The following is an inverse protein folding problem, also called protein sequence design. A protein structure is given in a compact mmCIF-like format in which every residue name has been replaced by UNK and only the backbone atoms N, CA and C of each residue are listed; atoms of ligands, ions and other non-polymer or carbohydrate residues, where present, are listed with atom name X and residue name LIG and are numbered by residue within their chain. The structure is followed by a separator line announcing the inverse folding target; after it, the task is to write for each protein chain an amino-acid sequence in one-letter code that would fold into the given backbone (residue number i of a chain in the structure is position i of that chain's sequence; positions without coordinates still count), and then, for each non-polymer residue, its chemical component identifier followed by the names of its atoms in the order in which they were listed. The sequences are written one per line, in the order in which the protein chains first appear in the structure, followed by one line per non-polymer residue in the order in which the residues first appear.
data_IF_076027523741
#
_entry.id   IF_076027523741
#
_cell.length_a   1.000
_cell.length_b   1.000
_cell.length_c   1.000
_cell.angle_alpha   90.00
_cell.angle_beta   90.00
_cell.angle_gamma   90.00
#
_symmetry.space_group_name_H-M   'P 1'
#
loop_
_entity.id
_entity.type
_entity.pdbx_description
1 polymer ?
#
# COMPACT_ATOMS: atom_id res chain seq x y z
N UNK A 1 12.23 12.88 -3.30
CA UNK A 1 12.32 12.87 -2.16
C UNK A 1 11.16 12.30 -1.30
N UNK A 2 9.47 12.45 -2.08
CA UNK A 2 8.12 11.39 -1.35
C UNK A 2 8.16 10.13 -1.66
N UNK A 3 9.04 9.85 -2.00
CA UNK A 3 9.02 7.96 -2.66
C UNK A 3 10.42 7.55 -1.60
N UNK A 4 11.11 7.99 -1.08
CA UNK A 4 12.17 7.44 0.08
C UNK A 4 11.89 7.77 1.44
N UNK A 5 10.52 8.40 1.45
CA UNK A 5 9.60 8.86 3.15
C UNK A 5 8.37 7.50 2.74
N UNK A 6 8.52 7.44 2.01
CA UNK A 6 7.12 6.59 1.94
C UNK A 6 7.79 4.87 1.68
N UNK A 7 9.20 4.89 1.42
CA UNK A 7 9.93 3.65 1.04
C UNK A 7 10.20 3.18 3.30
N UNK A 8 10.62 4.32 3.58
CA UNK A 8 10.91 4.10 5.20
C UNK A 8 9.78 3.65 5.69
N UNK A 9 8.75 4.64 5.45
CA UNK A 9 7.43 4.71 6.08
C UNK A 9 6.59 2.64 6.03
N UNK A 10 6.64 2.37 4.92
CA UNK A 10 6.48 0.73 4.47
C UNK A 10 7.71 -0.24 4.74
N UNK A 11 8.62 0.01 4.92
CA UNK A 11 9.58 -0.68 5.86
C UNK A 11 8.84 -1.30 7.30
N UNK A 12 8.72 0.50 7.79
CA UNK A 12 8.69 0.34 9.32
C UNK A 12 7.01 -0.94 9.46
N UNK A 13 6.30 -0.60 8.67
CA UNK A 13 4.81 -0.88 8.55
C UNK A 13 4.92 -2.41 8.35
N UNK A 14 5.75 -2.86 7.31
CA UNK A 14 5.84 -4.41 7.05
C UNK A 14 6.50 -4.87 8.00
N UNK A 15 7.82 -4.49 9.06
CA UNK A 15 8.48 -5.04 10.24
C UNK A 15 7.16 -5.29 11.26
N UNK A 16 6.61 -3.99 11.50
CA UNK A 16 5.17 -3.93 12.46
C UNK A 16 4.47 -5.59 11.94
N UNK A 17 3.98 -5.56 10.86
CA UNK A 17 2.95 -6.52 10.39
C UNK A 17 3.48 -7.63 10.32
N UNK A 18 4.81 -8.10 10.21
CA UNK A 18 5.37 -9.58 10.32
C UNK A 18 5.21 -9.90 12.00
N UNK A 19 5.87 -8.87 12.66
CA UNK A 19 5.42 -9.23 14.17
C UNK A 19 4.65 -8.96 15.13
N UNK A 20 3.61 -8.68 14.61
CA UNK A 20 2.81 -8.24 15.21
C UNK A 20 1.22 -8.89 14.58
N UNK A 21 1.26 -8.95 13.36
CA UNK A 21 0.04 -9.59 11.70
C UNK A 21 -0.85 -8.29 12.48
N UNK A 22 -0.93 -7.08 12.72
CA UNK A 22 -1.78 -5.92 12.58
C UNK A 22 -0.90 -4.89 12.52
N UNK A 23 -1.75 -3.82 11.56
CA UNK A 23 -0.53 -2.38 11.67
C UNK A 23 -1.55 -1.75 12.27
N UNK A 24 -0.78 -1.29 13.34
CA UNK A 24 -1.77 -0.12 14.39
C UNK A 24 -1.86 1.56 13.46
N UNK A 25 -3.41 1.72 13.98
CA UNK A 25 -3.83 2.47 12.83
C UNK A 25 -3.76 3.97 12.71
N UNK A 26 -2.35 4.33 14.27
CA UNK A 26 -1.90 5.39 13.94
C UNK A 26 -0.35 5.69 13.28
N UNK A 27 0.00 4.42 12.60
CA UNK A 27 0.54 4.63 11.76
C UNK A 27 0.02 4.79 10.33
N UNK A 28 -0.87 4.29 10.13
CA UNK A 28 -1.48 4.46 8.59
C UNK A 28 -1.64 6.20 9.12
N UNK A 29 -2.15 6.61 9.71
CA UNK A 29 -3.01 7.84 10.29
C UNK A 29 -1.70 8.90 9.79
N UNK A 30 -0.49 8.62 10.44
CA UNK A 30 0.91 9.33 10.50
C UNK A 30 1.24 9.33 8.76
N UNK A 31 1.50 8.11 8.29
CA UNK A 31 1.38 8.14 6.90
C UNK A 31 0.53 8.80 5.64
N UNK A 32 -0.48 8.75 5.99
CA UNK A 32 -1.24 9.46 5.67
C UNK A 32 -1.54 11.19 5.27
N UNK A 33 -0.85 11.46 6.67
CA UNK A 33 -0.87 12.73 7.19
C UNK A 33 0.46 13.34 6.21
N UNK A 34 2.05 12.23 6.36
CA UNK A 34 2.92 12.71 5.73
C UNK A 34 2.23 12.58 4.11
N UNK A 35 1.98 11.80 3.50
CA UNK A 35 1.62 11.91 2.17
C UNK A 35 0.70 13.36 1.42
N UNK A 36 -0.21 13.13 2.41
CA UNK A 36 -0.69 14.77 2.13
C UNK A 36 0.56 15.98 1.89
N UNK A 37 0.72 15.87 3.34
CA UNK A 37 1.97 17.11 3.05
C UNK A 37 2.97 17.10 2.15
N UNK A 38 3.32 15.81 1.77
CA UNK A 38 4.10 15.76 0.32
C UNK A 38 3.75 16.57 -0.34
N UNK A 39 2.32 16.29 -0.84
CA UNK A 39 1.66 16.89 -1.97
C UNK A 39 1.26 18.08 -1.55
N UNK A 40 1.52 18.80 -0.48
CA UNK A 40 0.74 19.93 -0.55
C UNK A 40 2.94 20.55 -0.98
N UNK A 41 4.02 20.15 -0.31
CA UNK A 41 4.81 20.67 -0.74
C UNK A 41 5.08 20.74 -2.15
N UNK A 42 4.96 19.64 -2.95
CA UNK A 42 5.08 19.25 -4.32
C UNK A 42 4.42 20.62 -5.13
N UNK A 43 3.29 20.89 -4.63
CA UNK A 43 2.30 21.83 -5.04
C UNK A 43 2.84 23.29 -4.97
N UNK A 44 3.68 23.70 -3.68
CA UNK A 44 3.85 25.00 -2.85
C UNK A 44 5.07 25.59 -4.12
N UNK A 45 6.29 24.39 -3.90
CA UNK A 45 7.61 24.28 -4.47
C UNK A 45 7.37 24.17 -6.36
N UNK A 46 6.22 23.81 -6.82
CA UNK A 46 6.29 23.75 -7.75
C UNK A 46 7.01 22.47 -8.42
N UNK A 47 7.17 21.48 -8.21
CA UNK A 47 8.02 20.40 -8.65
C UNK A 47 7.16 19.56 -9.58
N UNK A 48 5.71 19.32 -9.33
CA UNK A 48 4.48 18.74 -10.13
C UNK A 48 3.62 19.82 -10.35
N UNK A 49 3.02 19.23 -11.50
CA UNK A 49 1.66 20.08 -11.68
C UNK A 49 0.69 19.05 -10.87
N UNK A 50 0.17 19.07 -9.56
CA UNK A 50 -1.47 18.44 -9.12
C UNK A 50 -2.39 18.37 -9.55
N UNK A 51 -2.31 17.41 -10.47
CA UNK A 51 -4.29 17.33 -11.19
C UNK A 51 -4.94 17.09 -10.14
N UNK A 52 -5.77 17.83 -9.67
CA UNK A 52 -6.96 17.63 -8.43
C UNK A 52 -7.69 16.68 -9.03
N UNK A 53 -7.74 16.84 -10.49
CA UNK A 53 -8.91 15.68 -10.69
C UNK A 53 -8.13 14.24 -10.43
N UNK A 54 -7.19 13.90 -11.16
CA UNK A 54 -6.12 12.63 -10.11
C UNK A 54 -6.07 12.56 -8.96
N UNK A 55 -5.99 13.30 -8.24
CA UNK A 55 -6.51 13.33 -6.25
C UNK A 55 -7.87 13.00 -6.33
N UNK A 56 -9.02 13.73 -7.22
CA UNK A 56 -10.29 13.18 -6.48
C UNK A 56 -10.90 11.85 -7.35
N UNK A 57 -9.84 10.82 -8.33
CA UNK A 57 -9.94 9.70 -9.03
C UNK A 57 -9.59 8.73 -7.43
N UNK A 58 -8.64 8.94 -7.09
CA UNK A 58 -7.36 8.03 -5.85
C UNK A 58 -8.46 8.28 -4.68
N UNK A 59 -9.12 8.86 -4.30
CA UNK A 59 -10.41 9.64 -3.42
C UNK A 59 -10.70 8.18 -3.51
N UNK A 60 -11.97 8.45 -4.56
CA UNK A 60 -12.55 7.67 -4.65
C UNK A 60 -12.94 6.59 -4.81
N UNK A 61 -11.68 5.83 -5.44
CA UNK A 61 -11.29 4.51 -6.01
C UNK A 61 -10.83 3.89 -4.38
N UNK A 62 -9.87 4.85 -3.98
CA UNK A 62 -9.55 4.53 -2.40
C UNK A 62 -10.66 4.10 -1.38
N UNK A 63 -11.60 5.25 -1.74
CA UNK A 63 -12.50 4.78 -0.84
C UNK A 63 -13.74 3.43 -1.38
N UNK A 64 -13.60 3.36 -2.33
CA UNK A 64 -14.77 2.21 -2.80
C UNK A 64 -13.74 1.06 -2.45
N UNK A 65 -12.67 0.89 -2.72
CA UNK A 65 -11.75 -0.65 -2.42
C UNK A 65 -11.53 -0.58 -1.21
N UNK A 66 -11.71 0.13 -0.16
CA UNK A 66 -11.65 0.20 1.69
C UNK A 66 -13.11 0.01 1.22
N UNK A 67 -14.39 0.32 1.12
CA UNK A 67 -15.72 -0.83 1.32
C UNK A 67 -15.55 -2.31 1.08
N UNK A 68 -15.23 -1.91 -0.70
CA UNK A 68 -15.59 -3.72 -0.64
C UNK A 68 -14.58 -4.35 0.16
N UNK A 69 -13.24 -4.20 1.01
CA UNK A 69 -12.42 -4.80 1.55
C UNK A 69 -13.06 -5.47 3.24
N UNK A 70 -13.57 -4.20 3.40
CA UNK A 70 -14.98 -4.41 4.81
C UNK A 70 -15.95 -5.12 4.25
N UNK A 71 -16.68 -5.07 3.51
CA UNK A 71 -17.91 -5.87 3.10
C UNK A 71 -17.58 -7.20 2.82
N UNK A 72 -16.58 -7.60 2.17
CA UNK A 72 -15.91 -8.61 1.43
C UNK A 72 -15.27 -9.32 2.56
N UNK A 73 -14.04 -9.02 3.45
CA UNK A 73 -13.77 -9.73 4.49
C UNK A 73 -12.64 -10.39 4.39
N UNK A 74 -12.21 -10.17 2.89
CA UNK A 74 -11.01 -11.03 2.36
C UNK A 74 -9.63 -10.51 2.33
N UNK A 75 -9.51 -9.09 2.40
CA UNK A 75 -8.22 -8.10 2.96
C UNK A 75 -8.63 -7.30 3.59
N UNK A 76 -7.61 -7.16 4.97
CA UNK A 76 -7.64 -6.17 5.67
C UNK A 76 -8.19 -4.47 5.44
N UNK A 77 -8.90 -3.97 5.90
CA UNK A 77 -9.13 -2.59 5.01
C UNK A 77 -7.96 -1.56 5.74
N UNK A 78 -6.79 -1.97 6.71
CA UNK A 78 -5.23 -1.27 6.52
C UNK A 78 -4.70 -1.33 5.20
N UNK A 79 -4.46 -2.93 4.60
CA UNK A 79 -3.71 -2.42 3.27
C UNK A 79 -4.82 -2.21 2.57
N UNK A 80 -5.61 -1.71 2.35
CA UNK A 80 -6.85 -0.98 1.46
C UNK A 80 -5.98 0.53 1.51
N UNK A 81 -6.11 1.02 2.85
CA UNK A 81 -5.88 2.33 2.75
C UNK A 81 -4.08 2.40 2.82
N UNK A 82 -3.20 1.36 3.01
CA UNK A 82 -1.79 1.84 2.67
C UNK A 82 -1.66 2.36 1.26
N UNK A 83 -2.63 1.19 0.33
CA UNK A 83 -2.33 0.92 -1.36
C UNK A 83 -3.04 2.59 -1.58
N UNK A 84 -3.94 3.09 -0.97
CA UNK A 84 -4.11 4.72 -1.03
C UNK A 84 -3.19 5.31 -0.71
N UNK A 85 -2.62 5.32 0.73
CA UNK A 85 -1.32 5.93 0.59
C UNK A 85 -0.46 6.29 -0.48
N UNK A 86 -0.17 5.36 -0.89
CA UNK A 86 0.81 4.84 -2.12
C UNK A 86 0.15 5.51 -3.43
N UNK A 87 -0.86 5.78 -3.54
CA UNK A 87 -1.49 6.37 -4.73
C UNK A 87 -1.11 7.74 -4.77
N UNK A 88 -1.36 8.53 -3.69
CA UNK A 88 -1.90 9.63 -3.24
C UNK A 88 -0.09 10.38 -3.11
N UNK A 89 1.28 9.46 -3.50
CA UNK A 89 2.25 9.71 -3.19
C UNK A 89 2.70 9.81 -4.66
N UNK A 90 3.10 8.11 -5.57
CA UNK A 90 3.36 7.81 -6.40
C UNK A 90 2.23 8.47 -8.01
N UNK A 91 0.98 8.06 -7.54
CA UNK A 91 -0.15 8.33 -8.81
C UNK A 91 -0.61 7.07 -8.92
N UNK A 92 -1.76 7.08 -9.31
CA UNK A 92 -2.88 5.94 -9.57
C UNK A 92 -2.31 4.63 -10.38
N UNK A 93 -1.12 5.17 -11.26
CA UNK A 93 -0.67 4.32 -12.54
C UNK A 93 0.66 3.54 -11.81
N UNK A 94 1.31 3.91 -10.93
CA UNK A 94 2.34 3.30 -10.41
C UNK A 94 1.67 2.58 -9.10
N UNK A 95 1.14 3.31 -8.41
CA UNK A 95 0.08 2.35 -7.38
C UNK A 95 -0.22 0.90 -7.80
N UNK A 96 -1.29 1.09 -8.95
CA UNK A 96 -1.85 -0.29 -9.85
C UNK A 96 -0.91 -1.06 -9.81
N UNK A 97 0.33 -0.44 -10.51
CA UNK A 97 1.52 -1.60 -10.76
C UNK A 97 1.85 -2.43 -9.36
N UNK A 98 1.88 -1.59 -8.24
CA UNK A 98 2.37 -1.85 -7.04
C UNK A 98 1.78 -3.54 -6.57
N UNK A 99 0.31 -2.50 -6.60
CA UNK A 99 -0.99 -3.72 -6.12
C UNK A 99 -0.90 -4.73 -7.23
N UNK A 100 -0.89 -5.22 -8.10
CA UNK A 100 -0.49 -6.67 -9.44
C UNK A 100 0.29 -7.01 -8.82
N UNK A 101 1.65 -6.37 -8.67
CA UNK A 101 2.75 -7.22 -8.30
C UNK A 101 2.76 -7.65 -7.05
N UNK A 102 2.40 -7.09 -5.87
CA UNK A 102 1.98 -7.31 -4.41
C UNK A 102 1.23 -8.65 -4.36
N UNK A 103 0.04 -8.83 -5.54
CA UNK A 103 -0.71 -9.82 -5.47
C UNK A 103 -0.32 -11.35 -5.91
N UNK A 104 0.74 -10.95 -7.34
CA UNK A 104 1.25 -12.09 -7.67
C UNK A 104 2.29 -12.91 -6.80
N UNK A 105 2.78 -11.93 -6.19
CA UNK A 105 4.12 -12.03 -4.63
C UNK A 105 3.10 -13.11 -3.53
N UNK A 106 2.11 -12.63 -3.21
CA UNK A 106 0.97 -13.37 -2.19
C UNK A 106 0.33 -14.22 -2.60
N UNK A 107 0.00 -14.50 -4.05
CA UNK A 107 -0.15 -16.03 -4.60
C UNK A 107 0.15 -16.56 -4.64
N UNK A 108 1.75 -16.87 -5.25
CA UNK A 108 3.08 -17.51 -5.44
C UNK A 108 3.58 -17.97 -3.83
N UNK A 109 3.21 -17.23 -3.25
CA UNK A 109 4.09 -17.99 -1.73
C UNK A 109 2.71 -18.51 -0.88
N UNK A 110 1.28 -17.90 -1.01
CA UNK A 110 0.70 -18.34 -0.34
C UNK A 110 0.20 -20.49 -0.88
N UNK A 111 0.22 -19.90 -2.44
CA UNK A 111 0.32 -21.45 -3.06
C UNK A 111 1.37 -22.29 -2.67
N UNK A 112 2.43 -21.99 -2.84
CA UNK A 112 3.53 -22.68 -1.84
C UNK A 112 3.86 -23.29 -0.70
N UNK A 113 3.11 -22.45 0.14
CA UNK A 113 3.06 -22.84 1.43
C UNK A 113 1.44 -23.72 1.55
N UNK A 114 0.87 -23.26 1.22
CA UNK A 114 -0.78 -24.79 0.87
C UNK A 114 0.35 -25.59 0.67
N UNK A 115 0.95 -25.91 -0.32
CA UNK A 115 0.74 -27.09 -1.00
C UNK A 115 1.95 -27.85 0.06
N UNK A 116 3.35 -27.20 0.43
CA UNK A 116 4.00 -27.61 2.05
C UNK A 116 3.11 -28.18 3.11
N UNK A 117 1.93 -27.78 2.66
CA UNK A 117 0.77 -28.25 4.45
C UNK A 117 1.62 -27.23 5.56
N UNK A 118 2.28 -26.05 5.40
CA UNK A 118 2.60 -25.13 6.54
C UNK A 118 1.49 -24.03 6.67
N UNK A 119 0.33 -23.79 6.05
CA UNK A 119 -0.52 -22.84 6.62
C UNK A 119 -1.96 -23.67 6.27
N UNK A 120 -3.03 -23.26 7.08
CA UNK A 120 -4.65 -24.08 7.11
C UNK A 120 -4.91 -22.50 6.03
N UNK A 121 -6.36 -22.95 5.70
CA UNK A 121 -6.80 -22.37 4.82
C UNK A 121 -7.37 -21.12 5.63
N UNK A 122 -7.32 -20.68 6.51
CA UNK A 122 -7.57 -19.85 7.80
C UNK A 122 -6.47 -19.20 8.46
N UNK A 123 -5.13 -19.35 8.24
CA UNK A 123 -4.37 -18.51 8.35
C UNK A 123 -3.86 -17.00 7.69
N UNK A 124 -4.30 -16.20 8.37
CA UNK A 124 -3.40 -14.68 7.43
C UNK A 124 -2.04 -14.46 7.47
N UNK A 125 -1.94 -14.14 6.33
CA UNK A 125 -0.52 -13.92 5.43
C UNK A 125 -0.75 -12.82 5.94
N UNK A 126 0.71 -12.12 6.24
CA UNK A 126 1.15 -10.38 5.96
C UNK A 126 1.11 -9.75 5.00
N UNK A 127 0.42 -8.85 4.48
CA UNK A 127 0.25 -8.53 3.26
C UNK A 127 1.32 -7.15 3.12
N UNK A 128 1.34 -6.47 3.58
CA UNK A 128 2.13 -5.18 3.69
C UNK A 128 3.73 -5.64 3.43
N UNK A 129 4.46 -6.74 3.89
CA UNK A 129 5.80 -6.97 3.25
C UNK A 129 5.63 -6.88 2.08
N UNK A 130 4.65 -7.44 1.66
CA UNK A 130 4.84 -7.99 -0.34
C UNK A 130 4.55 -6.92 -0.56
N UNK A 131 3.65 -5.62 -0.57
CA UNK A 131 3.37 -4.57 -0.96
C UNK A 131 5.01 -3.76 -0.57
N UNK A 132 5.61 -3.75 0.37
CA UNK A 132 6.59 -2.77 0.26
C UNK A 132 8.20 -3.35 -0.78
N UNK A 133 7.62 -4.76 -0.69
CA UNK A 133 9.08 -5.39 -1.89
C UNK A 133 8.69 -5.28 -3.26
N UNK A 134 6.97 -5.07 -3.73
CA UNK A 134 6.64 -4.52 -5.13
C UNK A 134 6.69 -3.22 -5.18
N UNK A 135 6.29 -2.29 -4.53
CA UNK A 135 7.04 -0.67 -4.62
C UNK A 135 8.40 -0.56 -4.77
N UNK A 136 9.78 -1.40 -4.05
CA UNK A 136 10.68 -1.08 -4.18
C UNK A 136 11.15 -1.36 -5.69
N UNK A 137 10.54 -2.81 -6.31
CA UNK A 137 10.15 -3.40 -7.29
C UNK A 137 10.21 -2.13 -8.89
N UNK A 138 9.03 -1.77 -8.25
CA UNK A 138 8.25 -0.58 -9.15
C UNK A 138 9.49 0.55 -9.21
N UNK A 139 9.63 0.82 -8.29
CA UNK A 139 10.88 1.59 -7.96
C UNK A 139 12.05 1.73 -8.51
N UNK A 140 12.36 0.56 -8.61
CA UNK A 140 14.02 0.26 -9.78
C UNK A 140 13.65 0.19 -11.18
N UNK A 141 12.04 -0.68 -11.62
CA UNK A 141 12.41 -0.86 -12.73
C UNK A 141 11.37 0.63 -13.69
N UNK A 142 10.90 1.21 -12.69
CA UNK A 142 10.15 2.53 -13.54
C UNK A 142 10.52 3.30 -12.94
#
# INVERSE_FOLDING_TARGET
MGSLIMLTGLAIMSFMDIKRRAVPVYMIIVMSILAIGIKIAEYIFGYKKVDVYEMFIILVVTTVFVAICVISHIMGAADALVMGIIAIVTGIKKATSVFFMALMFVSIISGVLLIIKRLKRKDTIPFIPFIFISYVGVMICG
#
